data_IF_935632750308
#
_entry.id   IF_935632750308
#
_cell.length_a   1.000
_cell.length_b   1.000
_cell.length_c   1.000
_cell.angle_alpha   90.00
_cell.angle_beta   90.00
_cell.angle_gamma   90.00
#
_symmetry.space_group_name_H-M   'P 1'
#
loop_
_entity.id
_entity.type
_entity.pdbx_description
1 polymer ?
#
# COMPACT_ATOMS: atom_id res chain seq x y z
N UNK A 1 -2.37 13.75 6.40
CA UNK A 1 -1.90 13.38 5.65
C UNK A 1 -0.32 13.05 5.81
N UNK A 2 -0.17 14.45 7.10
CA UNK A 2 1.74 14.54 7.22
C UNK A 2 1.69 12.62 7.85
N UNK A 3 1.61 11.74 8.77
CA UNK A 3 2.14 11.33 8.99
C UNK A 3 3.15 10.02 8.63
N UNK A 4 2.60 9.90 7.26
CA UNK A 4 3.07 8.72 6.65
C UNK A 4 4.16 9.47 5.69
N UNK A 5 4.47 10.61 5.43
CA UNK A 5 5.54 11.11 4.61
C UNK A 5 5.44 11.36 3.05
N UNK A 6 4.17 11.29 2.76
CA UNK A 6 3.85 10.56 1.28
C UNK A 6 4.45 11.92 0.67
N UNK A 7 5.06 10.85 -0.61
CA UNK A 7 5.75 12.05 -1.57
C UNK A 7 3.86 11.74 -2.51
N UNK A 8 3.86 13.04 -3.25
CA UNK A 8 2.95 13.45 -4.01
C UNK A 8 3.21 13.40 -5.13
N UNK A 9 3.40 12.85 -6.37
CA UNK A 9 3.56 12.89 -7.89
C UNK A 9 2.51 13.26 -8.62
N UNK A 10 3.11 13.87 -9.31
CA UNK A 10 2.28 14.51 -10.93
C UNK A 10 1.83 13.48 -12.16
N UNK A 11 2.69 12.75 -11.53
CA UNK A 11 2.83 11.13 -12.50
C UNK A 11 3.54 11.72 -13.96
N UNK A 12 3.85 12.78 -14.32
CA UNK A 12 4.70 13.28 -15.02
C UNK A 12 6.28 13.72 -14.59
N UNK A 13 7.39 12.66 -15.16
CA UNK A 13 8.53 12.74 -14.45
C UNK A 13 9.32 14.20 -14.73
N UNK A 14 9.03 14.75 -15.74
CA UNK A 14 9.66 16.29 -15.66
C UNK A 14 9.14 17.12 -14.52
N UNK A 15 8.08 16.79 -14.35
CA UNK A 15 7.83 17.73 -13.08
C UNK A 15 8.00 17.12 -11.33
N UNK A 16 7.95 15.91 -11.48
CA UNK A 16 8.60 15.29 -10.38
C UNK A 16 9.56 15.00 -9.85
N UNK A 17 10.85 15.48 -11.02
CA UNK A 17 12.16 14.98 -10.67
C UNK A 17 12.81 15.83 -9.27
N UNK A 18 12.85 16.77 -9.32
CA UNK A 18 12.82 18.03 -8.81
C UNK A 18 12.49 17.50 -7.62
N UNK A 19 11.40 17.30 -6.76
CA UNK A 19 10.71 16.62 -5.45
C UNK A 19 11.43 15.48 -4.69
N UNK A 20 11.35 14.21 -5.99
CA UNK A 20 11.92 13.64 -6.00
C UNK A 20 13.69 13.17 -5.62
N UNK A 21 14.09 13.89 -6.45
CA UNK A 21 15.63 14.45 -6.31
C UNK A 21 15.89 14.63 -4.55
N UNK A 22 15.09 16.45 -4.28
CA UNK A 22 15.30 16.92 -2.65
C UNK A 22 15.13 15.36 -1.69
N UNK A 23 13.65 14.95 -2.11
CA UNK A 23 12.90 13.63 -0.87
C UNK A 23 13.91 12.74 -0.91
N UNK A 24 14.83 12.04 -1.58
CA UNK A 24 15.53 11.41 -1.98
C UNK A 24 16.95 11.40 -1.46
N UNK A 25 17.57 12.94 -1.44
CA UNK A 25 18.69 13.07 -0.70
C UNK A 25 18.49 13.40 0.77
N UNK A 26 17.40 13.79 1.06
CA UNK A 26 17.24 14.21 2.54
C UNK A 26 16.86 12.60 3.09
N UNK A 27 16.00 11.64 2.40
CA UNK A 27 15.93 10.28 2.99
C UNK A 27 17.13 9.20 3.26
N UNK A 28 17.81 9.38 2.08
CA UNK A 28 19.64 8.83 1.87
C UNK A 28 20.54 9.66 2.93
N UNK A 29 20.57 10.39 3.61
CA UNK A 29 21.33 11.21 4.64
C UNK A 29 21.12 11.33 6.31
N UNK A 30 19.27 10.94 5.92
CA UNK A 30 18.85 10.21 7.56
C UNK A 30 19.36 9.09 7.93
N UNK A 31 19.44 9.05 9.24
CA UNK A 31 19.90 8.09 10.29
C UNK A 31 18.75 7.18 10.43
N UNK A 32 17.42 7.66 10.32
CA UNK A 32 16.32 7.08 10.77
C UNK A 32 16.13 5.65 9.76
N UNK A 33 15.18 4.31 10.82
CA UNK A 33 14.78 3.44 9.67
C UNK A 33 13.92 4.07 8.66
N UNK A 34 14.40 3.50 7.76
CA UNK A 34 13.20 4.03 6.24
C UNK A 34 12.82 2.56 5.45
N UNK A 35 11.42 2.51 5.35
CA UNK A 35 10.20 2.12 4.81
C UNK A 35 10.01 2.98 3.73
N UNK A 36 10.14 2.70 2.13
CA UNK A 36 9.97 3.24 0.69
C UNK A 36 9.01 2.37 0.05
N UNK A 37 7.91 2.79 0.16
CA UNK A 37 7.03 1.39 -0.49
C UNK A 37 6.62 1.82 -1.60
N UNK A 38 7.02 1.43 -3.47
CA UNK A 38 6.36 1.55 -4.04
C UNK A 38 5.75 0.64 -5.18
N UNK A 39 4.83 1.16 -5.77
CA UNK A 39 4.20 -0.14 -6.52
C UNK A 39 4.75 0.17 -8.35
N UNK A 40 5.03 -0.50 -8.93
CA UNK A 40 5.67 -0.16 -10.09
C UNK A 40 4.46 -0.32 -11.32
N UNK A 41 3.58 -0.83 -10.83
CA UNK A 41 2.16 -0.66 -11.81
C UNK A 41 1.60 0.28 -11.91
N UNK A 42 1.67 1.39 -11.02
CA UNK A 42 1.14 2.43 -10.94
C UNK A 42 -0.01 2.72 -10.35
N UNK A 43 -0.89 1.62 -10.60
CA UNK A 43 -2.25 1.79 -10.53
C UNK A 43 -2.58 -0.09 -9.78
N UNK A 44 -3.96 -0.18 -9.60
CA UNK A 44 -4.75 -1.27 -9.29
C UNK A 44 -4.55 -2.11 -11.16
N UNK A 45 -5.14 -3.44 -10.19
CA UNK A 45 -5.17 -4.54 -12.10
C UNK A 45 -6.98 -4.46 -12.14
N UNK A 46 -6.96 -3.88 -13.09
CA UNK A 46 -8.84 -4.08 -13.66
C UNK A 46 -8.79 -3.80 -14.74
N UNK A 47 -10.06 -4.20 -15.27
CA UNK A 47 -10.06 -4.43 -17.02
C UNK A 47 -10.08 -3.20 -18.21
N UNK A 48 -9.94 -2.25 -17.32
CA UNK A 48 -9.12 -1.15 -18.20
C UNK A 48 -7.59 -0.98 -17.93
N UNK A 49 -6.89 -1.41 -16.77
CA UNK A 49 -5.92 -1.16 -16.72
C UNK A 49 -5.09 -2.10 -17.56
N UNK A 50 -5.69 -3.94 -17.59
CA UNK A 50 -5.16 -4.65 -18.52
C UNK A 50 -5.21 -4.49 -19.67
N UNK A 51 -6.17 -3.88 -20.55
CA UNK A 51 -6.06 -3.59 -21.72
C UNK A 51 -5.18 -2.09 -22.28
N UNK A 52 -4.91 -1.34 -21.31
CA UNK A 52 -4.11 -0.25 -20.98
C UNK A 52 -2.40 -1.07 -21.59
N UNK A 53 -2.26 -2.13 -20.12
CA UNK A 53 -1.08 -2.86 -20.38
C UNK A 53 -0.88 -3.45 -21.75
N UNK A 54 -1.52 -4.13 -22.14
CA UNK A 54 -1.54 -5.16 -23.40
C UNK A 54 -1.43 -4.27 -24.54
N UNK A 55 -1.98 -2.90 -24.62
CA UNK A 55 -1.98 -2.11 -25.80
C UNK A 55 -0.16 -1.55 -25.85
N UNK A 56 -0.06 -1.26 -24.15
CA UNK A 56 1.91 -0.85 -24.69
C UNK A 56 2.10 -2.08 -25.08
N UNK A 57 2.33 -3.40 -24.58
CA UNK A 57 3.61 -4.54 -24.52
C UNK A 57 2.83 -4.85 -26.26
N UNK A 58 2.03 -4.65 -26.87
CA UNK A 58 2.33 -4.99 -28.34
C UNK A 58 3.00 -3.71 -28.75
N UNK A 59 2.76 -2.74 -28.37
CA UNK A 59 3.21 -1.46 -29.37
C UNK A 59 4.92 -1.25 -28.79
N UNK A 60 5.22 -2.40 -28.02
CA UNK A 60 7.04 -2.31 -27.51
C UNK A 60 7.70 -3.22 -28.02
N UNK A 61 6.67 -4.09 -28.63
CA UNK A 61 7.21 -5.75 -28.47
C UNK A 61 7.40 -6.26 -27.59
N UNK A 62 6.56 -6.01 -26.03
CA UNK A 62 7.14 -7.14 -25.20
C UNK A 62 5.96 -7.85 -25.13
N UNK A 63 6.64 -8.91 -24.03
CA UNK A 63 5.07 -9.93 -23.98
C UNK A 63 4.03 -9.60 -22.56
N UNK A 64 2.97 -9.80 -22.99
CA UNK A 64 1.89 -9.20 -22.05
C UNK A 64 2.08 -10.33 -20.53
N UNK A 65 1.92 -10.16 -20.09
CA UNK A 65 0.88 -10.83 -18.49
C UNK A 65 -0.14 -10.90 -18.50
N UNK A 66 -0.50 -12.46 -17.68
CA UNK A 66 -2.00 -12.46 -17.66
C UNK A 66 -2.52 -11.82 -16.32
N UNK A 67 -1.69 -11.84 -15.64
CA UNK A 67 -2.39 -11.99 -14.12
C UNK A 67 -2.15 -10.55 -13.65
N UNK A 68 -1.00 -9.62 -13.96
CA UNK A 68 -0.36 -8.18 -13.86
C UNK A 68 -0.64 -7.34 -14.34
N UNK A 69 0.02 -6.11 -14.20
CA UNK A 69 0.24 -5.14 -15.29
C UNK A 69 1.79 -4.93 -15.31
N UNK A 70 2.33 -4.44 -16.58
CA UNK A 70 3.60 -4.05 -16.88
C UNK A 70 4.22 -3.03 -15.72
N UNK A 71 5.31 -3.39 -15.67
CA UNK A 71 6.29 -2.66 -14.50
C UNK A 71 6.50 -1.63 -15.30
N UNK A 72 6.45 -0.23 -14.27
CA UNK A 72 7.36 0.85 -14.70
C UNK A 72 8.93 0.92 -14.20
N UNK A 73 9.91 1.24 -14.63
CA UNK A 73 10.84 1.15 -14.19
C UNK A 73 11.72 2.51 -13.53
N UNK A 74 11.26 3.41 -14.51
CA UNK A 74 11.91 5.10 -13.74
C UNK A 74 11.89 5.16 -12.62
N UNK A 75 10.31 4.88 -11.88
CA UNK A 75 10.53 5.76 -10.64
C UNK A 75 11.35 4.67 -9.36
N UNK A 76 11.27 3.19 -9.90
CA UNK A 76 11.70 2.47 -8.61
C UNK A 76 13.26 2.70 -9.05
N UNK A 77 14.04 2.72 -10.42
CA UNK A 77 14.82 2.42 -10.60
C UNK A 77 15.85 3.81 -10.13
N UNK A 78 14.84 5.42 -10.26
CA UNK A 78 15.19 6.49 -9.42
C UNK A 78 16.04 6.24 -8.03
N UNK A 79 14.51 5.81 -7.45
CA UNK A 79 14.39 5.52 -5.86
C UNK A 79 15.59 4.53 -5.25
N UNK A 80 16.04 3.43 -5.71
CA UNK A 80 17.18 2.62 -5.79
C UNK A 80 18.47 3.53 -5.96
N UNK A 81 18.39 4.10 -7.19
CA UNK A 81 20.01 4.74 -7.67
C UNK A 81 20.15 5.49 -6.20
N UNK A 82 19.36 6.46 -5.89
CA UNK A 82 19.19 7.72 -5.05
C UNK A 82 19.81 7.11 -3.62
N UNK A 83 19.00 5.41 -2.85
CA UNK A 83 19.34 5.26 -1.61
C UNK A 83 19.91 3.86 -1.86
N UNK A 84 21.33 3.79 -2.75
CA UNK A 84 21.89 2.79 -2.66
C UNK A 84 23.01 2.74 -1.91
N UNK A 85 23.45 4.03 -1.05
CA UNK A 85 24.03 3.79 -0.32
C UNK A 85 23.81 3.49 1.39
N UNK A 86 22.29 3.91 1.22
CA UNK A 86 21.94 4.20 2.86
C UNK A 86 21.31 2.81 3.00
N UNK A 87 20.28 2.03 1.73
CA UNK A 87 19.65 0.76 1.95
C UNK A 87 20.77 -0.59 1.64
N UNK A 88 20.48 -1.31 2.05
CA UNK A 88 20.91 -3.06 2.29
C UNK A 88 19.90 -3.62 1.28
N UNK A 89 18.79 -3.80 1.28
CA UNK A 89 17.65 -4.76 0.77
C UNK A 89 16.48 -3.98 0.09
N UNK A 90 16.17 -4.30 -1.08
CA UNK A 90 14.80 -4.46 -1.89
C UNK A 90 13.86 -5.61 -0.72
N UNK A 91 12.74 -5.38 -0.46
CA UNK A 91 11.85 -6.40 -0.04
C UNK A 91 10.77 -6.05 -1.58
N UNK A 92 10.66 -7.13 -1.80
CA UNK A 92 9.43 -7.89 -3.20
C UNK A 92 8.53 -8.46 -2.23
N UNK A 93 7.44 -8.14 -2.62
CA UNK A 93 6.06 -8.15 -2.04
C UNK A 93 4.78 -8.91 -2.98
N UNK A 94 4.69 -10.46 -3.05
CA UNK A 94 3.12 -10.67 -4.00
C UNK A 94 2.52 -11.41 -2.82
N UNK A 95 1.68 -10.29 -3.58
CA UNK A 95 0.26 -10.66 -2.08
C UNK A 95 -1.42 -11.52 -3.27
N UNK A 96 -1.06 -13.10 -2.69
CA UNK A 96 -2.58 -13.81 -3.17
C UNK A 96 -3.67 -13.57 -2.20
N UNK A 97 -4.88 -13.13 -2.36
CA UNK A 97 -6.63 -13.84 -1.76
C UNK A 97 -7.03 -14.84 -2.34
N UNK A 98 -7.27 -15.25 -1.04
CA UNK A 98 -8.12 -16.65 -0.80
C UNK A 98 -9.32 -15.98 -1.75
N UNK A 99 -9.90 -17.19 -2.74
CA UNK A 99 -11.26 -16.83 -2.74
C UNK A 99 -11.21 -15.93 -4.29
N UNK A 100 -10.20 -15.77 -5.04
CA UNK A 100 -10.27 -15.27 -6.33
C UNK A 100 -9.68 -16.12 -7.27
N UNK A 101 -10.39 -16.05 -8.52
CA UNK A 101 -10.01 -16.86 -9.78
C UNK A 101 -9.39 -15.84 -10.63
N UNK A 102 -8.37 -16.40 -11.62
CA UNK A 102 -7.95 -15.75 -12.13
C UNK A 102 -8.63 -14.90 -13.46
N UNK A 103 -8.35 -13.94 -13.48
CA UNK A 103 -9.04 -12.82 -14.03
C UNK A 103 -10.30 -12.25 -13.57
N UNK A 104 -10.67 -12.11 -12.16
CA UNK A 104 -11.46 -11.56 -11.10
C UNK A 104 -10.58 -10.65 -10.69
N UNK A 105 -10.93 -9.21 -10.06
CA UNK A 105 -10.11 -8.75 -9.33
C UNK A 105 -10.53 -8.61 -7.99
N UNK A 106 -9.41 -8.26 -7.12
CA UNK A 106 -9.53 -8.09 -5.83
C UNK A 106 -10.57 -6.68 -5.71
N UNK A 107 -10.89 -6.34 -6.10
CA UNK A 107 -11.39 -4.66 -5.87
C UNK A 107 -13.09 -4.80 -5.96
N UNK A 108 -12.97 -5.38 -7.20
CA UNK A 108 -14.91 -5.74 -7.63
C UNK A 108 -15.24 -6.97 -6.73
N UNK A 109 -14.73 -8.10 -6.11
CA UNK A 109 -14.92 -9.26 -5.21
C UNK A 109 -15.25 -8.33 -3.57
N UNK A 110 -13.95 -7.91 -3.10
CA UNK A 110 -13.57 -7.30 -1.88
C UNK A 110 -14.09 -6.28 -1.66
N UNK A 111 -15.41 -5.55 -1.80
CA UNK A 111 -15.85 -3.76 -1.63
C UNK A 111 -15.47 -3.69 -0.34
N UNK A 112 -15.15 -2.37 -0.30
CA UNK A 112 -15.74 -1.90 1.42
C UNK A 112 -17.17 -2.43 1.81
N UNK A 113 -18.58 -2.30 1.08
CA UNK A 113 -19.49 -2.47 1.68
C UNK A 113 -19.41 -3.98 1.71
N UNK A 114 -19.15 -4.76 1.30
CA UNK A 114 -19.09 -6.67 0.94
C UNK A 114 -18.49 -6.39 2.44
N UNK A 115 -17.08 -6.24 2.92
CA UNK A 115 -16.28 -6.47 4.24
C UNK A 115 -17.06 -5.65 5.06
N UNK A 116 -17.61 -4.65 5.34
CA UNK A 116 -18.16 -4.48 6.54
C UNK A 116 -20.01 -4.40 6.67
N UNK A 117 -20.34 -4.85 5.78
CA UNK A 117 -21.82 -4.79 5.87
C UNK A 117 -22.36 -6.12 5.89
N UNK A 118 -22.00 -7.34 4.54
CA UNK A 118 -21.96 -8.66 4.50
C UNK A 118 -21.05 -9.93 4.87
N UNK A 119 -19.86 -8.87 5.51
CA UNK A 119 -19.05 -10.18 6.13
C UNK A 119 -18.19 -10.87 5.14
N UNK A 120 -17.75 -10.53 3.84
CA UNK A 120 -17.76 -10.78 2.98
C UNK A 120 -16.09 -10.32 2.50
N UNK A 121 -14.88 -11.16 3.16
CA UNK A 121 -13.51 -11.12 3.50
C UNK A 121 -12.71 -12.39 2.81
N UNK A 122 -11.62 -12.22 2.74
CA UNK A 122 -10.47 -13.07 2.22
C UNK A 122 -10.30 -13.83 3.61
N UNK A 123 -10.47 -14.98 3.39
CA UNK A 123 -10.49 -15.82 4.70
C UNK A 123 -8.98 -16.37 5.16
N UNK A 124 -7.72 -16.62 3.97
CA UNK A 124 -6.49 -16.38 4.19
C UNK A 124 -6.33 -15.42 2.90
N UNK A 125 -5.11 -14.51 3.59
CA UNK A 125 -4.01 -14.02 2.51
C UNK A 125 -2.81 -14.67 2.45
N UNK A 126 -1.72 -14.77 2.17
CA UNK A 126 -0.50 -15.43 1.14
C UNK A 126 0.10 -14.33 0.61
N UNK A 127 1.34 -14.11 0.99
CA UNK A 127 2.12 -13.07 1.12
C UNK A 127 3.61 -13.90 0.85
N UNK A 128 3.75 -13.54 -0.69
CA UNK A 128 5.15 -14.22 -1.03
C UNK A 128 6.06 -13.31 -0.50
N UNK A 129 7.62 -13.40 0.00
CA UNK A 129 8.32 -12.35 -0.15
C UNK A 129 9.72 -12.85 -0.40
N UNK A 130 10.37 -12.33 -1.27
CA UNK A 130 11.61 -12.53 -1.96
C UNK A 130 12.37 -10.97 -1.40
N UNK A 131 13.46 -11.39 -0.79
CA UNK A 131 14.71 -9.98 -0.37
C UNK A 131 15.90 -10.23 -1.79
N UNK A 132 15.96 -9.21 -1.76
CA UNK A 132 17.31 -8.56 -2.97
C UNK A 132 17.94 -7.41 -2.44
N UNK A 133 19.63 -8.47 -2.46
CA UNK A 133 20.52 -7.40 -2.02
C UNK A 133 20.46 -6.15 -3.02
N UNK A 134 21.05 -4.77 -2.57
CA UNK A 134 20.78 -4.04 -3.30
C UNK A 134 22.05 -3.94 -4.60
N UNK A 135 23.27 -4.05 -3.47
CA UNK A 135 24.25 -4.69 -4.72
C UNK A 135 24.74 -5.27 -6.25
N UNK A 136 23.56 -6.11 -5.76
CA UNK A 136 23.63 -7.05 -7.05
C UNK A 136 22.38 -6.71 -8.01
N UNK A 137 21.64 -5.49 -7.97
CA UNK A 137 20.49 -5.47 -8.75
C UNK A 137 21.66 -3.81 -9.69
N UNK A 138 21.46 -3.97 -11.04
CA UNK A 138 21.90 -3.30 -12.04
C UNK A 138 21.99 -1.78 -11.84
N UNK A 139 22.83 -1.07 -12.24
CA UNK A 139 22.58 0.61 -12.04
C UNK A 139 22.57 1.38 -13.55
N UNK A 140 22.97 0.65 -14.24
CA UNK A 140 22.28 1.38 -15.62
C UNK A 140 21.02 0.67 -15.96
N UNK A 141 20.21 2.21 -16.48
CA UNK A 141 18.55 1.82 -16.49
C UNK A 141 18.25 0.69 -17.41
N UNK A 142 18.60 0.77 -18.69
CA UNK A 142 18.19 -0.62 -19.74
C UNK A 142 18.53 -2.17 -18.73
N UNK A 143 19.71 -2.08 -17.93
CA UNK A 143 19.70 -3.84 -17.55
C UNK A 143 18.73 -4.08 -16.35
N UNK A 144 18.73 -2.58 -15.48
CA UNK A 144 17.72 -2.66 -14.56
C UNK A 144 16.29 -2.74 -14.87
N UNK A 145 15.48 -2.13 -15.94
CA UNK A 145 14.14 -2.24 -16.53
C UNK A 145 14.14 -3.93 -17.06
N UNK A 146 15.56 -4.55 -17.45
CA UNK A 146 15.36 -6.05 -17.53
C UNK A 146 15.46 -7.08 -16.57
N UNK A 147 15.93 -6.13 -15.94
CA UNK A 147 16.14 -7.48 -14.62
C UNK A 147 14.47 -7.08 -13.68
N UNK A 148 13.99 -5.81 -13.64
CA UNK A 148 12.14 -5.16 -13.14
C UNK A 148 11.27 -6.38 -14.04
N UNK A 149 11.73 -6.61 -15.37
CA UNK A 149 11.07 -6.86 -15.98
C UNK A 149 10.65 -8.92 -15.75
N UNK A 150 11.82 -9.07 -15.76
CA UNK A 150 12.12 -10.68 -15.23
C UNK A 150 11.32 -11.04 -13.82
N UNK A 151 11.44 -10.15 -13.05
CA UNK A 151 11.00 -10.39 -11.37
C UNK A 151 9.60 -10.28 -12.20
N UNK A 152 8.90 -9.84 -12.58
CA UNK A 152 7.39 -9.19 -12.51
C UNK A 152 7.00 -10.69 -13.76
N UNK A 153 7.54 -10.73 -14.66
CA UNK A 153 7.21 -12.90 -15.23
C UNK A 153 7.39 -13.36 -14.69
N UNK A 154 8.18 -13.73 -13.53
CA UNK A 154 8.27 -14.79 -12.18
C UNK A 154 7.04 -14.73 -11.03
N UNK A 155 6.34 -13.21 -11.04
CA UNK A 155 5.83 -12.82 -10.40
C UNK A 155 4.35 -13.18 -10.61
N UNK A 156 4.18 -13.50 -12.35
CA UNK A 156 3.11 -13.37 -12.89
C UNK A 156 2.88 -15.19 -12.75
N UNK A 157 3.99 -15.87 -13.40
CA UNK A 157 4.25 -17.53 -13.15
C UNK A 157 3.67 -17.68 -11.64
N UNK A 158 3.96 -17.05 -10.55
CA UNK A 158 3.79 -17.24 -9.53
C UNK A 158 1.88 -17.14 -8.85
N UNK A 159 1.47 -15.92 -9.60
CA UNK A 159 0.10 -15.64 -9.74
C UNK A 159 -0.60 -17.01 -10.33
N UNK A 160 0.07 -17.81 -11.41
CA UNK A 160 -0.97 -18.34 -11.99
C UNK A 160 -0.71 -19.90 -11.76
N UNK A 161 0.41 -20.42 -10.83
CA UNK A 161 0.29 -21.18 -9.34
C UNK A 161 -0.75 -20.79 -8.45
N UNK A 162 -0.69 -19.66 -8.14
CA UNK A 162 -1.85 -19.37 -6.61
C UNK A 162 -3.01 -19.65 -7.44
N UNK A 163 -3.27 -19.36 -8.31
CA UNK A 163 -4.88 -19.65 -8.47
C UNK A 163 -5.63 -21.00 -9.38
N UNK A 164 -4.10 -21.67 -9.26
CA UNK A 164 -4.62 -23.29 -9.54
C UNK A 164 -4.56 -23.81 -8.71
N UNK A 165 -3.61 -23.58 -7.36
CA UNK A 165 -3.73 -24.34 -5.98
C UNK A 165 -3.89 -24.11 -5.14
N UNK A 166 -4.49 -22.44 -4.90
CA UNK A 166 -4.67 -21.44 -3.73
C UNK A 166 -3.79 -21.09 -2.82
N UNK A 167 -2.49 -21.57 -3.34
CA UNK A 167 -1.29 -20.91 -2.06
C UNK A 167 -0.15 -21.14 -3.36
N UNK A 168 0.77 -19.92 -3.09
CA UNK A 168 2.12 -19.95 -3.18
C UNK A 168 3.16 -21.02 -2.79
N UNK A 169 3.94 -21.42 -3.99
CA UNK A 169 5.01 -22.40 -3.57
C UNK A 169 5.75 -21.92 -2.67
N UNK A 170 5.61 -23.39 -1.61
CA UNK A 170 6.97 -22.96 -0.58
C UNK A 170 8.27 -22.51 -1.16
N UNK A 171 9.13 -22.23 -0.34
CA UNK A 171 10.80 -22.32 -0.45
C UNK A 171 11.32 -23.24 0.10
N UNK A 172 12.18 -24.64 -0.45
CA UNK A 172 12.54 -25.87 -0.10
C UNK A 172 13.16 -25.78 1.57
N UNK A 173 13.20 -24.15 1.83
CA UNK A 173 14.37 -24.24 3.53
C UNK A 173 13.62 -23.46 4.47
N UNK A 174 12.23 -23.15 3.97
CA UNK A 174 10.89 -22.71 5.28
C UNK A 174 9.55 -22.75 4.99
N UNK A 175 9.15 -23.42 6.30
CA UNK A 175 7.50 -23.65 6.06
C UNK A 175 6.71 -22.62 6.09
N UNK A 176 5.97 -22.06 5.48
CA UNK A 176 4.92 -20.72 5.75
C UNK A 176 4.62 -20.69 7.00
N UNK A 177 4.99 -19.42 7.56
CA UNK A 177 4.56 -18.81 8.62
C UNK A 177 3.14 -18.60 8.51
N UNK A 178 2.46 -19.15 9.59
CA UNK A 178 0.68 -18.94 9.78
C UNK A 178 0.76 -17.87 10.87
N UNK A 179 0.14 -16.28 10.51
CA UNK A 179 -0.18 -15.44 11.38
C UNK A 179 -1.48 -15.32 11.84
N UNK A 180 -2.01 -15.85 12.63
CA UNK A 180 -3.74 -15.61 12.81
C UNK A 180 -4.33 -14.37 13.15
N UNK A 181 -4.76 -13.82 12.03
CA UNK A 181 -5.67 -12.37 12.38
C UNK A 181 -6.39 -12.82 13.05
N UNK A 182 -6.42 -12.58 14.40
CA UNK A 182 -7.86 -12.89 15.46
C UNK A 182 -7.26 -11.93 16.31
N UNK A 183 -8.67 -11.08 17.05
CA UNK A 183 -8.63 -10.49 17.94
C UNK A 183 -8.32 -11.26 18.96
N UNK A 184 -7.60 -10.85 20.57
CA UNK A 184 -7.00 -11.72 21.44
C UNK A 184 -8.58 -11.29 22.40
N UNK A 185 -9.13 -10.38 22.67
CA UNK A 185 -10.28 -10.44 23.48
C UNK A 185 -11.26 -9.23 22.35
N UNK A 186 -12.73 -9.78 22.99
CA UNK A 186 -13.62 -8.73 22.59
C UNK A 186 -13.54 -7.52 23.50
N UNK A 187 -13.23 -7.22 24.06
CA UNK A 187 -12.10 -5.85 25.11
C UNK A 187 -11.20 -4.77 24.01
N UNK A 188 -10.99 -6.02 23.03
CA UNK A 188 -10.16 -4.75 21.94
C UNK A 188 -10.84 -4.07 21.32
N UNK A 189 -12.30 -4.79 20.86
CA UNK A 189 -13.02 -4.17 19.75
C UNK A 189 -13.80 -2.83 20.76
N UNK A 190 -13.72 -3.01 22.26
CA UNK A 190 -14.37 -1.79 23.08
C UNK A 190 -13.23 -0.42 23.05
N UNK A 191 -11.84 -0.77 22.88
CA UNK A 191 -11.03 0.19 23.05
C UNK A 191 -11.25 0.96 21.85
N UNK A 192 -11.58 0.38 20.41
CA UNK A 192 -11.60 1.36 19.64
C UNK A 192 -13.10 2.14 19.47
N UNK A 193 -14.11 1.52 20.21
CA UNK A 193 -15.44 2.51 20.67
C UNK A 193 -15.09 3.59 22.16
N UNK A 194 -13.88 3.34 22.91
CA UNK A 194 -13.66 4.07 23.60
C UNK A 194 -13.48 5.80 23.43
N UNK A 195 -12.61 5.72 22.11
CA UNK A 195 -12.48 7.33 21.40
C UNK A 195 -13.82 7.87 21.17
N UNK A 196 -14.26 6.74 20.28
CA UNK A 196 -15.87 7.64 20.59
C UNK A 196 -16.70 7.94 21.32
N UNK A 197 -16.69 7.09 22.41
CA UNK A 197 -17.50 7.66 23.71
C UNK A 197 -17.19 8.61 24.38
N UNK A 198 -15.69 9.13 24.40
CA UNK A 198 -15.37 10.25 24.83
C UNK A 198 -15.61 11.29 23.67
N UNK A 199 -15.73 11.53 22.44
CA UNK A 199 -16.37 12.26 21.65
C UNK A 199 -17.67 12.80 21.67
N UNK A 200 -18.56 12.05 21.73
CA UNK A 200 -20.20 11.86 21.96
C UNK A 200 -20.38 12.41 23.14
N UNK A 201 -19.23 12.38 24.13
CA UNK A 201 -19.41 12.84 25.34
C UNK A 201 -19.31 14.16 25.57
N UNK A 202 -18.23 14.59 24.84
CA UNK A 202 -18.18 16.15 24.48
C UNK A 202 -19.13 16.81 23.88
N UNK A 203 -19.95 16.01 23.04
CA UNK A 203 -21.05 16.83 22.17
C UNK A 203 -21.68 16.92 22.94
N UNK A 204 -22.16 16.14 23.70
CA UNK A 204 -23.31 16.30 24.66
C UNK A 204 -23.16 17.10 25.60
N UNK A 205 -21.79 17.59 26.34
CA UNK A 205 -22.08 17.99 27.30
C UNK A 205 -21.25 19.50 26.81
N UNK A 206 -20.77 19.74 25.49
CA UNK A 206 -20.27 21.30 25.16
C UNK A 206 -21.60 21.82 24.95
N UNK A 207 -22.80 21.86 24.34
CA UNK A 207 -24.29 23.17 24.58
C UNK A 207 -24.38 23.27 26.07
N UNK A 208 -24.38 22.31 27.06
CA UNK A 208 -24.75 22.12 28.37
C UNK A 208 -23.73 23.22 29.15
N UNK A 209 -22.57 23.18 28.91
CA UNK A 209 -21.40 23.86 29.80
C UNK A 209 -21.75 25.37 28.79
N UNK A 210 -21.75 25.95 27.44
CA UNK A 210 -22.33 26.67 26.96
C UNK A 210 -23.13 27.60 27.58
N UNK A 211 -24.74 26.89 27.74
CA UNK A 211 -25.60 27.57 28.32
C UNK A 211 -25.06 27.86 29.48
N UNK A 212 -25.13 27.24 30.42
CA UNK A 212 -24.39 27.41 31.92
C UNK A 212 -23.72 28.80 31.97
N UNK A 213 -22.12 28.53 30.89
CA UNK A 213 -21.52 29.87 30.92
C UNK A 213 -22.49 31.09 30.32
N UNK A 214 -23.05 31.12 29.24
CA UNK A 214 -24.08 31.89 29.04
C UNK A 214 -24.94 32.63 29.90
N UNK A 215 -25.73 32.29 31.02
CA UNK A 215 -26.57 32.27 31.89
C UNK A 215 -26.16 32.74 32.98
N UNK A 216 -24.49 32.46 33.15
CA UNK A 216 -23.76 33.19 34.16
C UNK A 216 -23.35 34.32 33.74
N UNK A 217 -22.57 34.49 32.36
CA UNK A 217 -22.52 36.08 32.06
C UNK A 217 -23.51 37.35 32.18
N UNK A 218 -25.36 36.30 31.44
CA UNK A 218 -26.11 36.99 31.13
C UNK A 218 -26.24 37.58 32.89
N UNK A 219 -25.99 37.09 33.64
CA UNK A 219 -26.52 37.82 35.02
C UNK A 219 -25.64 38.56 35.87
N UNK A 220 -23.92 38.27 35.15
CA UNK A 220 -22.90 39.43 35.95
C UNK A 220 -23.00 40.43 35.20
N UNK A 221 -23.74 40.51 33.65
CA UNK A 221 -23.64 41.62 33.36
C UNK A 221 -24.86 42.33 33.17
N UNK A 222 -26.13 41.84 33.93
CA UNK A 222 -27.01 42.87 34.43
C UNK A 222 -26.92 43.19 35.94
N UNK A 223 -25.96 42.78 36.66
CA UNK A 223 -25.36 43.02 37.81
C UNK A 223 -24.49 44.33 37.95
N UNK A 224 -23.85 44.67 36.70
CA UNK A 224 -22.61 45.80 36.47
C UNK A 224 -23.68 46.95 36.26
N UNK A 225 -25.35 46.79 35.36
CA UNK A 225 -25.54 48.05 35.19
C UNK A 225 -26.88 48.19 36.37
#
# INVERSE_FOLDING_TARGET
>A
MQFFKFIFLKRSWDADKNVLTKTMNRLADSKEPLWLLIFPEGTVVSKSARQKSKCYSEKNGLSDHEHLLLPRSTGLHFCTKALRKSVDYIYDFTIGFEGISAGEFPEDIYTLRGIYLSGKYPRNVHIHIRKFLISEIPEEEEKFTEWLRQRWMEKDALMAEFYTKGKFPSFESSSPKIIPLKLNSIFELANMWYFMIMFVSMFYNVPYFTNILFDKFSKLYLNMM
#
